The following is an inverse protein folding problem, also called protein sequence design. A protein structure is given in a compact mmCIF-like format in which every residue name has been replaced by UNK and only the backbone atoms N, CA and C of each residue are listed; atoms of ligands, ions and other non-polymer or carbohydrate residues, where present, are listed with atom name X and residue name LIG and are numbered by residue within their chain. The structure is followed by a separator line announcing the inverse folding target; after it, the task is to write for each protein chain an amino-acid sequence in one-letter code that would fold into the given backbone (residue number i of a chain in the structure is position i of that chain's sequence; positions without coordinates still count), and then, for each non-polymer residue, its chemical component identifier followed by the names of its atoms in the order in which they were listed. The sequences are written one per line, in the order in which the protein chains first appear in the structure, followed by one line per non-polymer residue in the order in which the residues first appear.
data_IF_275795724766
#
_entry.id   IF_275795724766
#
_cell.length_a   1.000
_cell.length_b   1.000
_cell.length_c   1.000
_cell.angle_alpha   90.00
_cell.angle_beta   90.00
_cell.angle_gamma   90.00
#
_symmetry.space_group_name_H-M   'P 1'
#
loop_
_entity.id
_entity.type
_entity.pdbx_description
1 polymer ?
#
# COMPACT_ATOMS: atom_id res chain seq x y z
N UNK A 1 -6.64 6.03 29.93
CA UNK A 1 -4.35 6.38 30.00
C UNK A 1 -4.53 7.70 29.70
N UNK A 2 -3.24 8.13 30.43
CA UNK A 2 -2.67 9.24 30.53
C UNK A 2 -2.19 10.58 29.88
N UNK A 3 -2.88 10.88 29.12
CA UNK A 3 -2.40 12.20 28.43
C UNK A 3 -2.61 13.31 28.27
N UNK A 4 -1.59 14.32 27.84
CA UNK A 4 -1.95 16.11 27.65
C UNK A 4 -2.02 16.40 26.17
N UNK A 5 -3.14 17.65 26.43
CA UNK A 5 -3.59 18.61 25.25
C UNK A 5 -2.15 18.91 25.00
N UNK A 6 -1.56 19.29 23.95
CA UNK A 6 -0.82 19.79 23.46
C UNK A 6 -0.93 21.44 22.38
N UNK A 7 -2.03 21.26 21.91
CA UNK A 7 -2.61 22.29 20.86
C UNK A 7 -4.29 21.94 20.74
N UNK A 8 -4.80 22.86 20.60
CA UNK A 8 -6.44 22.35 20.16
C UNK A 8 -6.74 23.53 19.37
N UNK A 9 -7.44 23.78 18.40
CA UNK A 9 -8.27 24.30 17.31
C UNK A 9 -9.67 23.98 17.22
N UNK A 10 -10.51 24.44 16.84
CA UNK A 10 -12.25 24.19 16.79
C UNK A 10 -12.17 22.93 15.23
N UNK A 11 -12.60 21.88 16.36
CA UNK A 11 -12.52 20.58 15.14
C UNK A 11 -11.38 19.89 15.42
N UNK A 12 -10.05 20.31 16.09
CA UNK A 12 -8.88 19.21 15.50
C UNK A 12 -8.49 19.60 17.26
N UNK A 13 -7.78 18.56 17.50
CA UNK A 13 -7.10 18.28 18.99
C UNK A 13 -5.53 17.47 18.44
N UNK A 14 -4.70 18.08 19.54
CA UNK A 14 -3.32 17.28 19.61
C UNK A 14 -3.05 16.91 20.89
N UNK A 15 -3.25 15.43 20.85
CA UNK A 15 -2.43 15.22 22.23
C UNK A 15 -1.21 14.28 22.32
N UNK A 16 -0.60 14.80 23.47
CA UNK A 16 0.47 13.87 23.44
C UNK A 16 0.22 12.64 24.57
N UNK A 17 0.62 11.55 24.40
CA UNK A 17 0.49 10.32 25.05
C UNK A 17 1.47 10.51 26.60
N UNK A 18 1.33 10.33 27.92
CA UNK A 18 2.11 10.32 28.67
C UNK A 18 2.88 8.89 28.63
N UNK A 19 3.75 8.46 27.26
CA UNK A 19 4.90 7.38 27.58
C UNK A 19 6.21 7.50 26.96
N UNK A 20 7.11 6.97 27.29
CA UNK A 20 8.89 7.22 26.75
C UNK A 20 8.48 6.77 24.86
N UNK A 21 8.07 5.56 25.35
CA UNK A 21 7.97 5.57 23.28
C UNK A 21 6.84 5.07 23.21
N UNK A 22 6.55 4.52 21.40
CA UNK A 22 5.07 3.92 21.29
C UNK A 22 5.85 3.02 20.52
N UNK A 23 5.33 1.50 20.34
CA UNK A 23 5.28 0.71 19.36
C UNK A 23 4.55 1.21 17.84
N UNK A 24 4.92 0.13 16.85
CA UNK A 24 4.34 0.67 15.45
C UNK A 24 2.85 -0.07 16.04
N UNK A 25 2.83 -1.22 16.34
CA UNK A 25 1.44 -1.67 16.82
C UNK A 25 0.72 -0.93 17.93
N UNK A 26 1.19 -0.47 19.05
CA UNK A 26 0.71 0.58 19.70
C UNK A 26 0.01 1.88 19.11
N UNK A 27 0.51 2.55 17.86
CA UNK A 27 0.47 3.49 17.19
C UNK A 27 -1.03 3.30 16.78
N UNK A 28 -0.46 2.19 15.85
CA UNK A 28 -1.98 1.24 15.00
C UNK A 28 -3.13 1.37 15.52
N UNK A 29 -3.12 0.55 17.04
CA UNK A 29 -3.93 0.61 18.02
C UNK A 29 -4.64 1.59 18.39
N UNK A 30 -3.87 2.95 18.64
CA UNK A 30 -4.27 4.25 18.97
C UNK A 30 -4.89 4.97 18.03
N UNK A 31 -4.81 4.59 17.02
CA UNK A 31 -4.72 5.52 15.30
C UNK A 31 -6.26 4.92 15.31
N UNK A 32 -6.18 3.04 14.61
CA UNK A 32 -7.72 2.18 14.94
C UNK A 32 -8.76 3.06 15.36
N UNK A 33 -8.65 2.81 17.23
CA UNK A 33 -9.33 2.97 18.26
C UNK A 33 -9.66 4.51 17.82
N UNK A 34 -8.93 5.71 17.74
CA UNK A 34 -9.62 6.78 17.02
C UNK A 34 -10.43 7.17 16.15
N UNK A 35 -9.91 6.14 15.19
CA UNK A 35 -10.91 6.55 13.80
C UNK A 35 -12.58 5.70 13.94
N UNK A 36 -12.34 4.59 15.10
CA UNK A 36 -13.91 4.18 15.15
C UNK A 36 -14.63 4.88 16.13
N UNK A 37 -14.41 5.93 16.29
CA UNK A 37 -14.93 6.74 17.25
C UNK A 37 -16.37 7.32 16.33
N UNK A 38 -17.46 7.50 16.93
CA UNK A 38 -18.46 8.58 16.32
C UNK A 38 -18.15 10.32 15.84
N UNK A 39 -17.73 10.52 14.85
CA UNK A 39 -17.68 12.02 14.26
C UNK A 39 -16.03 12.29 14.29
N UNK A 40 -15.48 11.43 14.62
CA UNK A 40 -14.13 11.37 14.10
C UNK A 40 -14.32 11.07 12.55
N UNK A 41 -13.24 12.34 11.72
CA UNK A 41 -12.82 12.31 10.62
C UNK A 41 -12.03 12.06 10.20
N UNK A 42 -10.73 12.24 10.69
CA UNK A 42 -9.55 11.70 10.76
C UNK A 42 -8.51 11.74 12.19
N UNK A 43 -8.19 9.99 12.27
CA UNK A 43 -6.88 10.54 13.31
C UNK A 43 -5.42 10.02 12.90
N UNK A 44 -4.56 10.71 13.24
CA UNK A 44 -2.96 10.62 12.69
C UNK A 44 -2.52 10.40 14.04
N UNK A 45 -1.96 9.25 14.55
CA UNK A 45 -0.61 9.14 15.29
C UNK A 45 0.66 9.04 14.96
N UNK A 46 1.59 9.50 15.74
CA UNK A 46 2.97 10.02 15.44
C UNK A 46 3.51 8.86 16.66
N UNK A 47 4.09 7.73 16.59
CA UNK A 47 4.95 6.93 16.82
C UNK A 47 6.07 7.63 18.12
N UNK A 48 6.75 8.41 16.22
CA UNK A 48 8.44 9.19 17.58
C UNK A 48 8.02 10.11 18.36
N UNK A 49 6.84 10.93 18.28
CA UNK A 49 6.62 11.43 19.57
C UNK A 49 5.84 11.76 20.23
N UNK A 50 5.33 10.29 20.15
CA UNK A 50 3.97 9.66 21.24
C UNK A 50 2.53 10.63 20.80
N UNK A 51 2.44 11.32 19.74
CA UNK A 51 1.49 12.26 19.77
C UNK A 51 0.28 12.10 18.99
N UNK A 52 -0.91 12.43 19.19
CA UNK A 52 -2.39 11.72 18.41
C UNK A 52 -2.73 13.17 18.10
N UNK A 53 -3.45 12.94 16.34
CA UNK A 53 -4.20 14.53 16.01
C UNK A 53 -5.12 14.33 15.59
N UNK A 54 -6.44 14.39 16.01
CA UNK A 54 -7.78 14.23 15.95
C UNK A 54 -8.81 15.23 15.08
N UNK A 55 -9.16 15.05 14.26
CA UNK A 55 -10.22 15.85 13.32
C UNK A 55 -11.31 15.54 13.88
N UNK A 56 -12.03 15.64 14.15
CA UNK A 56 -13.41 15.64 14.61
C UNK A 56 -14.71 16.72 14.50
N UNK A 57 -16.11 16.44 14.00
CA UNK A 57 -16.91 16.95 14.08
C UNK A 57 -17.91 16.53 15.55
N UNK A 58 -17.42 15.62 16.13
CA UNK A 58 -18.33 15.39 17.28
C UNK A 58 -18.51 16.69 18.68
N UNK A 59 -18.64 16.45 19.63
CA UNK A 59 -18.29 16.84 20.89
C UNK A 59 -17.25 16.71 21.49
N UNK A 60 -16.01 17.49 22.07
CA UNK A 60 -15.01 17.63 22.72
C UNK A 60 -15.03 16.92 23.59
N UNK A 61 -15.94 17.11 24.42
CA UNK A 61 -16.15 16.20 26.06
C UNK A 61 -15.97 14.75 25.66
N UNK A 62 -16.34 14.25 24.49
CA UNK A 62 -16.59 12.72 24.36
C UNK A 62 -15.69 12.08 23.14
N UNK A 63 -14.87 13.43 22.54
CA UNK A 63 -13.06 12.34 22.41
C UNK A 63 -12.31 12.37 23.76
N UNK A 64 -12.40 13.17 24.63
CA UNK A 64 -11.72 13.39 25.97
C UNK A 64 -12.05 11.95 26.50
N UNK A 65 -13.46 12.11 26.74
CA UNK A 65 -13.85 10.67 27.30
C UNK A 65 -13.22 9.28 26.68
N UNK A 66 -13.07 9.12 25.66
CA UNK A 66 -13.06 8.05 24.81
C UNK A 66 -11.33 8.05 25.18
N UNK A 67 -10.63 9.09 24.77
CA UNK A 67 -9.25 8.89 25.09
C UNK A 67 -8.60 8.64 26.38
N UNK A 68 -10.02 9.17 27.73
CA UNK A 68 -9.01 8.39 28.96
C UNK A 68 -9.79 6.90 29.15
N UNK A 69 -10.59 6.73 28.69
CA UNK A 69 -11.26 4.91 28.49
C UNK A 69 -10.16 3.98 28.06
N UNK A 70 -9.27 4.43 26.95
CA UNK A 70 -8.73 3.62 26.57
C UNK A 70 -7.36 3.25 27.27
N UNK A 71 -7.45 1.94 26.61
CA UNK A 71 -6.34 1.00 27.18
C UNK A 71 -6.03 -0.09 25.92
N UNK A 72 -4.42 -0.28 25.59
CA UNK A 72 -4.44 -0.84 24.08
C UNK A 72 -4.59 -2.55 24.35
N UNK A 73 -4.50 -3.16 25.56
CA UNK A 73 -5.04 -4.62 25.91
C UNK A 73 -6.92 -4.73 25.51
N UNK A 74 -7.73 -3.88 25.62
CA UNK A 74 -8.78 -3.91 24.80
C UNK A 74 -9.50 -3.55 23.72
N UNK A 75 -8.09 -3.19 23.28
CA UNK A 75 -8.69 -2.78 21.50
C UNK A 75 -7.48 -3.79 20.47
N UNK A 76 -8.85 -4.86 20.00
CA UNK A 76 -7.59 -5.97 19.00
C UNK A 76 -7.95 -5.33 17.94
N UNK A 77 -7.00 -4.97 17.30
CA UNK A 77 -6.88 -4.58 16.03
C UNK A 77 -7.01 -5.94 14.74
N UNK A 78 -8.04 -5.92 13.77
CA UNK A 78 -8.23 -6.25 12.20
C UNK A 78 -6.44 -7.15 11.83
N UNK A 79 -6.94 -9.07 11.78
CA UNK A 79 -5.27 -9.21 11.21
C UNK A 79 -5.08 -8.53 9.67
N UNK A 80 -5.93 -7.98 9.68
CA UNK A 80 -5.92 -7.19 7.77
C UNK A 80 -4.76 -5.84 8.37
N UNK A 81 -5.04 -5.21 9.65
CA UNK A 81 -3.85 -3.97 10.09
C UNK A 81 -2.83 -4.86 10.48
N UNK A 82 -3.18 -5.74 11.61
CA UNK A 82 -1.74 -6.02 12.40
C UNK A 82 -1.03 -7.10 11.12
N UNK A 83 -1.23 -7.43 10.41
CA UNK A 83 -0.04 -8.08 9.35
C UNK A 83 0.07 -7.02 7.96
N UNK A 84 -0.08 -6.32 8.27
CA UNK A 84 0.28 -5.49 6.83
C UNK A 84 0.19 -3.66 7.69
N UNK A 85 1.07 -3.38 8.86
CA UNK A 85 1.67 -1.88 9.12
C UNK A 85 2.06 -1.39 8.12
N UNK A 86 1.58 -0.44 8.01
CA UNK A 86 2.04 0.55 6.69
C UNK A 86 3.58 1.29 7.29
N UNK A 87 3.16 1.83 8.52
CA UNK A 87 4.49 2.43 9.68
C UNK A 87 5.83 1.03 9.47
N UNK A 88 5.75 0.37 9.43
CA UNK A 88 6.53 -0.92 9.43
C UNK A 88 7.18 -1.49 8.48
N UNK A 89 6.54 -1.46 7.53
CA UNK A 89 7.19 -1.12 6.06
C UNK A 89 7.72 -0.19 5.80
N UNK A 90 6.96 1.61 5.94
CA UNK A 90 8.08 2.54 5.38
C UNK A 90 8.98 2.38 6.41
N UNK A 91 9.03 2.28 7.57
CA UNK A 91 10.31 2.47 8.52
C UNK A 91 11.72 1.48 8.18
N UNK A 92 11.24 0.14 7.82
CA UNK A 92 12.12 -0.44 6.74
C UNK A 92 12.55 -0.36 6.05
N UNK A 93 12.05 0.00 4.44
CA UNK A 93 12.31 0.80 3.24
C UNK A 93 13.02 1.92 3.42
N UNK A 94 12.60 2.61 4.44
CA UNK A 94 13.40 3.71 4.49
C UNK A 94 14.99 3.45 5.62
N UNK A 95 14.82 2.68 6.44
CA UNK A 95 16.35 2.21 7.09
C UNK A 95 17.01 1.50 5.97
N UNK A 96 16.34 0.94 5.07
CA UNK A 96 17.01 0.73 3.87
C UNK A 96 17.92 1.40 2.48
N UNK A 97 17.26 2.07 2.36
CA UNK A 97 17.60 3.48 1.87
C UNK A 97 18.54 4.17 2.27
N UNK A 98 18.24 4.83 3.72
CA UNK A 98 19.89 5.44 4.76
C UNK A 98 20.52 4.31 4.75
N UNK A 99 20.81 3.12 5.04
CA UNK A 99 21.87 2.20 4.76
C UNK A 99 22.61 2.00 3.60
N UNK A 100 21.71 1.74 2.31
CA UNK A 100 22.57 1.84 1.11
C UNK A 100 23.41 3.53 1.15
N UNK A 101 22.35 4.18 1.16
CA UNK A 101 23.33 6.11 1.36
C UNK A 101 24.56 5.37 2.03
N UNK A 102 24.62 5.20 3.15
CA UNK A 102 25.45 5.61 4.37
C UNK A 102 26.85 4.35 4.10
N UNK A 103 26.57 3.45 3.25
CA UNK A 103 27.16 2.23 2.52
C UNK A 103 28.46 2.59 1.64
N UNK A 104 27.27 3.62 0.97
CA UNK A 104 28.10 3.87 -0.70
C UNK A 104 28.81 5.37 -0.58
N UNK A 105 28.52 6.29 0.47
CA UNK A 105 29.20 7.09 0.70
C UNK A 105 30.55 6.75 1.76
N UNK A 106 30.27 6.13 3.48
CA UNK A 106 30.97 5.32 4.19
C UNK A 106 31.79 4.68 3.26
N UNK A 107 32.32 3.58 2.10
CA UNK A 107 32.86 2.97 1.45
C UNK A 107 33.67 4.43 0.53
N UNK A 108 32.88 5.39 -0.10
CA UNK A 108 34.20 6.13 -0.41
C UNK A 108 34.63 7.25 0.26
N UNK A 109 34.39 7.38 1.59
CA UNK A 109 35.50 7.72 2.60
C UNK A 109 36.40 7.00 3.33
N UNK A 110 35.89 5.85 3.69
CA UNK A 110 36.89 5.19 4.53
C UNK A 110 37.83 4.31 3.65
N UNK A 111 37.53 3.64 2.74
CA UNK A 111 38.10 2.21 2.23
C UNK A 111 39.34 3.28 1.02
N UNK A 112 40.05 2.75 0.90
CA UNK A 112 41.53 3.02 -0.33
C UNK A 112 40.95 2.33 -1.18
N UNK A 113 41.37 3.10 -2.48
CA UNK A 113 40.66 3.01 -3.95
C UNK A 113 40.95 1.12 -4.15
N UNK A 114 42.08 0.47 -4.20
CA UNK A 114 42.04 -0.43 -4.37
C UNK A 114 41.28 -1.73 -3.98
N UNK A 115 41.25 -1.65 -2.46
CA UNK A 115 39.18 -2.53 -1.91
C UNK A 115 37.90 -1.81 -2.64
N UNK A 116 38.02 -0.65 -2.84
CA UNK A 116 36.73 -0.31 -3.48
C UNK A 116 36.45 -0.49 -5.09
N UNK A 117 37.70 -0.20 -5.84
CA UNK A 117 37.70 -1.36 -7.04
C UNK A 117 37.43 -2.94 -7.11
N UNK A 118 38.22 -3.64 -6.12
CA UNK A 118 37.79 -5.24 -6.07
C UNK A 118 36.36 -4.89 -6.13
N UNK A 119 35.86 -4.63 -4.52
CA UNK A 119 34.24 -4.67 -4.54
C UNK A 119 33.47 -4.37 -5.33
N UNK A 120 33.57 -3.03 -6.16
CA UNK A 120 32.64 -2.76 -7.61
C UNK A 120 32.92 -3.82 -8.31
N UNK A 121 34.21 -4.04 -9.08
CA UNK A 121 34.62 -5.50 -10.26
C UNK A 121 33.30 -6.72 -9.31
N UNK A 122 33.40 -7.16 -8.71
CA UNK A 122 32.74 -8.27 -8.02
C UNK A 122 31.29 -7.74 -8.13
N UNK A 123 30.91 -6.64 -7.55
CA UNK A 123 29.22 -6.12 -7.74
C UNK A 123 28.63 -6.23 -9.24
N UNK A 124 29.33 -5.97 -10.20
CA UNK A 124 29.52 -5.70 -11.33
C UNK A 124 28.95 -6.76 -12.04
N UNK A 125 29.26 -8.16 -11.57
CA UNK A 125 29.50 -9.30 -12.17
C UNK A 125 27.61 -9.71 -12.41
N UNK A 126 27.09 -9.85 -11.33
CA UNK A 126 25.64 -9.70 -10.77
C UNK A 126 24.90 -8.75 -12.32
N UNK A 127 25.33 -7.94 -12.74
CA UNK A 127 24.44 -6.89 -13.65
C UNK A 127 25.13 -7.36 -15.28
N UNK A 128 26.16 -7.71 -15.20
CA UNK A 128 26.77 -8.42 -16.49
C UNK A 128 25.87 -9.52 -16.76
N UNK A 129 26.00 -10.65 -15.97
CA UNK A 129 25.30 -11.77 -16.07
C UNK A 129 24.25 -11.46 -16.66
N UNK A 130 23.21 -10.67 -16.09
CA UNK A 130 21.82 -10.45 -16.09
C UNK A 130 21.81 -9.66 -17.64
N UNK A 131 22.57 -9.04 -17.42
CA UNK A 131 22.74 -8.59 -19.52
C UNK A 131 22.64 -9.18 -20.73
N UNK A 132 24.03 -10.06 -20.12
CA UNK A 132 24.68 -11.05 -21.11
C UNK A 132 22.95 -12.77 -21.03
N UNK A 133 22.63 -12.86 -19.93
CA UNK A 133 21.51 -13.76 -19.97
C UNK A 133 20.20 -13.13 -21.30
N UNK A 134 20.17 -12.13 -21.33
CA UNK A 134 19.09 -11.08 -21.55
C UNK A 134 19.31 -11.42 -23.45
N UNK A 135 20.74 -11.52 -23.29
CA UNK A 135 21.05 -11.40 -24.88
C UNK A 135 21.28 -12.72 -25.42
N UNK A 136 21.40 -13.77 -24.30
CA UNK A 136 20.98 -15.40 -25.23
C UNK A 136 20.03 -15.24 -25.27
N UNK A 137 19.02 -14.71 -25.01
CA UNK A 137 17.64 -14.96 -24.92
C UNK A 137 16.90 -14.37 -25.83
N UNK A 138 17.90 -13.71 -26.92
CA UNK A 138 17.29 -13.00 -27.57
C UNK A 138 16.53 -11.54 -27.42
N UNK A 139 16.18 -10.67 -26.31
CA UNK A 139 15.49 -10.39 -25.90
C UNK A 139 16.61 -8.76 -25.69
N UNK A 140 16.31 -7.49 -26.03
CA UNK A 140 16.81 -6.40 -25.63
C UNK A 140 16.22 -5.66 -24.80
N UNK A 141 16.19 -5.72 -23.76
CA UNK A 141 15.80 -5.26 -22.57
C UNK A 141 16.63 -4.02 -21.50
N UNK A 142 15.96 -3.22 -20.66
CA UNK A 142 16.98 -1.88 -19.93
C UNK A 142 18.36 -2.78 -19.48
N UNK A 143 17.96 -3.84 -19.00
CA UNK A 143 18.99 -5.04 -18.04
C UNK A 143 20.40 -4.94 -19.06
N UNK A 144 20.06 -5.04 -20.10
CA UNK A 144 21.31 -4.40 -21.43
C UNK A 144 21.65 -3.73 -21.15
N UNK A 145 21.09 -2.37 -20.97
CA UNK A 145 21.77 -0.82 -20.94
C UNK A 145 22.86 -1.07 -19.83
N UNK A 146 21.97 -1.47 -18.82
CA UNK A 146 22.46 -1.27 -17.81
C UNK A 146 24.28 -2.36 -17.10
N UNK A 147 24.03 -3.44 -17.95
CA UNK A 147 24.99 -4.16 -18.40
C UNK A 147 26.38 -3.50 -19.17
N UNK A 148 26.00 -2.89 -20.57
CA UNK A 148 26.99 -2.10 -21.10
C UNK A 148 27.30 -1.01 -20.44
N UNK A 149 26.27 0.33 -19.81
CA UNK A 149 27.13 0.89 -18.94
C UNK A 149 28.03 0.89 -17.95
N UNK A 150 27.89 -0.31 -17.11
CA UNK A 150 28.56 -0.51 -16.32
C UNK A 150 29.41 -1.59 -16.33
N UNK A 151 29.60 -2.41 -17.56
CA UNK A 151 31.00 -3.05 -18.42
C UNK A 151 31.74 -1.84 -19.06
N UNK A 152 31.20 -1.04 -19.55
CA UNK A 152 32.66 0.32 -19.90
C UNK A 152 32.91 1.11 -19.37
N UNK A 153 32.36 0.98 -18.30
CA UNK A 153 32.93 2.05 -16.95
C UNK A 153 33.91 1.32 -16.34
N UNK A 154 33.83 -0.10 -15.70
CA UNK A 154 34.66 -1.40 -15.28
C UNK A 154 35.56 -1.56 -16.04
N UNK A 155 35.52 -1.69 -17.57
CA UNK A 155 36.57 -2.09 -18.76
C UNK A 155 37.76 -0.75 -18.78
N UNK A 156 37.05 0.77 -18.68
CA UNK A 156 37.97 2.01 -18.31
C UNK A 156 38.85 1.94 -17.24
N UNK A 157 38.42 1.18 -16.34
CA UNK A 157 38.95 1.77 -14.70
C UNK A 157 38.33 2.62 -14.31
N UNK A 158 37.09 3.06 -14.63
CA UNK A 158 36.31 4.04 -14.03
C UNK A 158 35.21 3.36 -12.92
N UNK A 159 35.92 2.80 -12.16
CA UNK A 159 35.06 2.05 -10.74
C UNK A 159 34.35 3.20 -10.11
N UNK A 160 34.46 4.13 -10.01
CA UNK A 160 33.51 5.40 -9.28
C UNK A 160 32.05 5.67 -9.90
N UNK A 161 32.56 5.28 -11.43
CA UNK A 161 31.15 5.78 -12.34
C UNK A 161 30.34 4.42 -12.00
N UNK A 162 30.81 3.22 -12.59
CA UNK A 162 30.19 2.01 -12.12
C UNK A 162 29.44 1.71 -10.51
N UNK A 163 30.68 2.10 -9.35
CA UNK A 163 29.53 2.59 -8.11
C UNK A 163 28.51 2.75 -8.20
N UNK A 164 28.41 3.92 -8.55
CA UNK A 164 27.37 5.03 -8.62
C UNK A 164 25.90 4.89 -9.68
N UNK A 165 26.16 4.18 -10.77
CA UNK A 165 25.29 3.50 -10.94
C UNK A 165 24.84 2.88 -10.36
N UNK A 166 25.51 1.44 -9.86
CA UNK A 166 24.83 0.22 -9.69
C UNK A 166 24.19 1.21 -8.38
N UNK A 167 24.83 2.02 -7.51
CA UNK A 167 24.15 2.65 -6.43
C UNK A 167 22.50 3.66 -6.96
N UNK A 168 22.48 3.93 -8.03
CA UNK A 168 21.24 4.34 -8.27
C UNK A 168 20.27 3.73 -8.70
N UNK A 169 20.55 2.54 -9.29
CA UNK A 169 19.42 1.02 -10.08
C UNK A 169 19.50 0.50 -8.42
N UNK A 170 20.15 0.07 -7.58
CA UNK A 170 19.53 -0.36 -6.31
C UNK A 170 18.74 0.58 -5.70
N UNK A 171 18.87 2.09 -5.50
CA UNK A 171 17.78 2.60 -5.16
C UNK A 171 17.01 2.52 -5.57
N UNK A 172 16.58 2.77 -6.82
CA UNK A 172 15.77 2.77 -8.01
C UNK A 172 14.64 1.41 -7.41
N UNK A 173 15.42 0.43 -7.57
CA UNK A 173 14.58 -1.27 -7.18
C UNK A 173 13.87 -0.84 -5.66
N UNK A 174 14.74 -0.43 -4.96
CA UNK A 174 14.27 -0.35 -3.60
C UNK A 174 12.78 0.75 -3.51
N UNK A 175 13.23 1.87 -4.21
CA UNK A 175 11.75 2.67 -4.50
C UNK A 175 10.60 2.11 -5.09
N UNK A 176 10.57 1.12 -5.90
CA UNK A 176 10.17 0.68 -6.74
C UNK A 176 9.32 -0.27 -5.92
N UNK A 177 10.00 -1.63 -5.14
CA UNK A 177 9.10 -2.15 -4.26
C UNK A 177 9.03 -1.65 -3.04
N UNK A 178 9.18 -0.54 -2.00
CA UNK A 178 8.70 0.16 -1.57
C UNK A 178 6.95 0.99 -1.91
N UNK A 179 7.25 1.38 -3.09
CA UNK A 179 5.96 1.77 -3.69
C UNK A 179 5.06 0.91 -4.11
N UNK A 180 5.53 -0.40 -4.96
CA UNK A 180 4.38 -1.17 -4.65
C UNK A 180 3.28 -1.73 -3.55
N UNK A 181 4.78 -2.03 -2.36
CA UNK A 181 4.02 -2.64 -1.33
C UNK A 181 3.36 -1.95 -0.81
N UNK A 182 3.78 -0.44 -0.26
CA UNK A 182 2.84 0.61 0.14
C UNK A 182 1.23 0.58 -0.71
N UNK A 183 1.26 0.21 -1.93
CA UNK A 183 0.18 0.80 -2.78
C UNK A 183 -0.83 -0.48 -1.96
N UNK A 184 0.15 -1.81 -2.23
CA UNK A 184 -0.84 -2.82 -1.73
C UNK A 184 -1.48 -2.76 0.30
N UNK A 185 -0.49 -2.85 1.35
CA UNK A 185 -0.58 -2.15 2.12
C UNK A 185 -2.26 -1.28 2.62
N UNK A 186 -1.82 0.22 1.35
CA UNK A 186 -2.72 1.44 1.92
C UNK A 186 -4.21 0.57 1.26
N UNK A 187 -4.61 -0.06 0.04
CA UNK A 187 -5.41 -0.93 -0.48
C UNK A 187 -6.14 -2.02 0.64
N UNK A 188 -5.28 -2.81 0.66
CA UNK A 188 -5.89 -3.94 1.60
C UNK A 188 -6.45 -3.32 3.36
N UNK A 189 -6.01 -1.90 3.23
CA UNK A 189 -6.26 -1.26 4.54
C UNK A 189 -7.48 -0.54 4.41
N UNK A 190 -8.01 0.26 3.26
CA UNK A 190 -8.74 0.83 2.38
C UNK A 190 -10.11 -0.58 2.56
N UNK A 191 -10.00 -1.64 2.14
CA UNK A 191 -11.14 -3.15 1.54
C UNK A 191 -11.17 -3.46 3.18
N UNK A 192 -10.49 -2.82 4.17
CA UNK A 192 -11.08 -3.56 5.65
C UNK A 192 -11.76 -3.50 6.26
N UNK A 193 -12.95 -4.57 6.40
CA UNK A 193 -14.63 -4.47 7.20
C UNK A 193 -13.75 -4.51 8.49
N UNK A 194 -14.15 -3.38 9.20
CA UNK A 194 -14.24 -2.28 10.36
C UNK A 194 -14.79 -2.99 11.23
N UNK A 195 -15.77 -4.55 11.65
CA UNK A 195 -17.04 -5.15 12.30
C UNK A 195 -16.13 -6.02 13.44
N UNK A 196 -16.00 -5.23 14.56
CA UNK A 196 -15.23 -5.97 15.72
C UNK A 196 -16.06 -6.59 16.55
N UNK A 197 -17.75 -6.07 16.55
CA UNK A 197 -18.83 -7.08 17.63
C UNK A 197 -20.10 -7.26 16.25
N UNK A 198 -20.75 -7.95 16.88
CA UNK A 198 -22.11 -8.75 16.08
C UNK A 198 -22.76 -8.77 17.01
N UNK A 199 -24.17 -9.35 16.53
CA UNK A 199 -25.27 -9.32 17.59
C UNK A 199 -25.56 -10.42 17.35
N UNK A 200 -24.99 -11.65 18.06
CA UNK A 200 -25.94 -12.85 17.63
C UNK A 200 -26.95 -13.62 18.53
N UNK A 201 -27.48 -14.13 17.38
CA UNK A 201 -28.94 -14.50 17.92
C UNK A 201 -29.07 -16.50 18.52
N UNK A 202 -29.21 -16.00 19.97
CA UNK A 202 -29.13 -17.67 19.98
C UNK A 202 -30.50 -17.81 21.20
N UNK A 203 -31.15 -18.75 21.08
CA UNK A 203 -32.25 -19.22 21.94
C UNK A 203 -33.25 -18.20 21.68
N UNK A 204 -33.51 -17.27 21.00
CA UNK A 204 -33.96 -16.06 20.69
C UNK A 204 -33.56 -14.68 21.48
N UNK A 205 -32.54 -15.10 22.24
CA UNK A 205 -32.19 -13.82 22.82
C UNK A 205 -30.48 -13.40 21.75
N UNK A 206 -30.23 -11.63 21.85
CA UNK A 206 -29.23 -11.15 21.10
C UNK A 206 -28.21 -10.83 22.19
N UNK A 207 -27.07 -11.64 21.93
CA UNK A 207 -25.93 -11.13 22.48
C UNK A 207 -25.10 -10.93 21.30
N UNK A 208 -24.68 -9.72 22.42
CA UNK A 208 -23.24 -8.82 21.52
C UNK A 208 -22.14 -9.99 21.78
N UNK A 209 -21.36 -10.50 20.88
CA UNK A 209 -20.23 -10.94 20.93
C UNK A 209 -18.67 -10.66 19.58
N UNK A 210 -18.11 -10.76 20.02
CA UNK A 210 -16.81 -10.61 18.99
C UNK A 210 -16.84 -11.43 18.08
N UNK A 211 -16.38 -10.89 16.70
CA UNK A 211 -16.85 -11.30 15.46
C UNK A 211 -16.27 -12.89 15.24
N UNK A 212 -15.12 -13.18 16.16
CA UNK A 212 -14.51 -13.90 16.07
C UNK A 212 -14.80 -15.21 16.26
N UNK A 213 -15.73 -15.05 17.68
CA UNK A 213 -16.16 -16.43 18.15
C UNK A 213 -17.77 -16.85 17.31
N UNK A 214 -18.14 -15.72 16.38
CA UNK A 214 -19.22 -16.25 15.52
C UNK A 214 -18.72 -17.39 14.50
N UNK A 215 -19.32 -18.43 14.88
CA UNK A 215 -19.57 -20.09 14.19
C UNK A 215 -19.98 -20.08 12.73
N UNK A 216 -19.85 -20.77 11.73
CA UNK A 216 -20.67 -21.28 10.86
C UNK A 216 -21.76 -21.82 11.32
N UNK A 217 -22.95 -21.16 10.24
CA UNK A 217 -24.49 -21.55 10.51
C UNK A 217 -25.04 -20.84 12.12
N UNK A 218 -24.50 -20.14 12.43
CA UNK A 218 -24.55 -19.09 13.46
C UNK A 218 -25.87 -18.27 12.74
N UNK A 219 -26.46 -17.45 13.71
CA UNK A 219 -27.71 -16.82 13.07
C UNK A 219 -26.99 -15.12 13.60
N UNK A 220 -26.99 -14.30 12.68
CA UNK A 220 -26.51 -12.97 13.02
C UNK A 220 -27.33 -11.88 12.97
N UNK A 221 -27.75 -10.88 14.22
CA UNK A 221 -29.01 -9.84 13.27
C UNK A 221 -28.10 -8.54 12.88
N UNK A 222 -28.60 -8.05 11.72
CA UNK A 222 -28.01 -7.17 11.17
C UNK A 222 -28.89 -5.89 10.81
N UNK A 223 -29.05 -5.01 12.00
CA UNK A 223 -29.76 -3.53 11.57
C UNK A 223 -29.28 -2.34 10.63
N UNK A 224 -30.25 -1.38 10.26
CA UNK A 224 -30.25 -0.44 9.47
C UNK A 224 -29.13 0.28 9.97
N UNK A 225 -27.77 1.20 8.47
CA UNK A 225 -26.73 1.47 9.12
C UNK A 225 -25.64 0.73 9.49
N UNK A 226 -25.87 -0.39 9.37
CA UNK A 226 -24.78 -1.61 9.61
C UNK A 226 -24.08 -2.41 8.44
N UNK A 227 -22.95 -2.12 8.57
CA UNK A 227 -22.11 -3.28 7.63
C UNK A 227 -22.51 -4.58 8.14
N UNK A 228 -22.78 -5.77 7.02
CA UNK A 228 -22.98 -6.62 7.20
C UNK A 228 -21.63 -7.79 7.54
N UNK A 229 -21.48 -8.23 8.06
CA UNK A 229 -20.16 -9.04 8.97
C UNK A 229 -19.99 -10.14 7.95
N UNK A 230 -20.57 -10.86 7.98
CA UNK A 230 -20.42 -12.22 7.06
C UNK A 230 -21.01 -12.32 5.78
N UNK A 231 -20.57 -13.20 4.90
CA UNK A 231 -21.28 -13.48 3.44
C UNK A 231 -22.93 -15.01 4.18
N UNK A 232 -23.90 -14.70 3.80
CA UNK A 232 -24.76 -15.59 4.13
C UNK A 232 -26.23 -15.40 4.09
N UNK A 233 -27.05 -16.13 4.35
CA UNK A 233 -28.44 -16.45 3.62
C UNK A 233 -29.29 -15.51 5.04
N UNK A 234 -30.11 -14.83 4.32
CA UNK A 234 -30.96 -14.63 5.20
C UNK A 234 -32.22 -15.19 5.35
N UNK A 235 -32.46 -15.19 7.09
CA UNK A 235 -33.23 -16.62 7.51
C UNK A 235 -34.75 -16.10 8.02
N UNK A 236 -34.49 -14.60 8.47
CA UNK A 236 -35.63 -13.31 8.78
C UNK A 236 -35.53 -11.99 8.58
N UNK A 237 -36.51 -11.36 8.60
CA UNK A 237 -36.39 -10.18 7.71
C UNK A 237 -36.38 -9.57 6.44
N UNK A 238 -36.43 -8.51 5.77
CA UNK A 238 -35.99 -7.96 4.92
C UNK A 238 -35.18 -6.67 4.69
N UNK A 239 -34.64 -6.46 3.86
CA UNK A 239 -33.97 -5.00 3.76
C UNK A 239 -33.47 -4.85 2.48
N UNK A 240 -33.24 -3.40 2.29
CA UNK A 240 -32.65 -2.56 1.37
C UNK A 240 -31.01 -2.71 1.58
N UNK A 241 -30.06 -3.55 0.60
CA UNK A 241 -28.71 -3.54 0.62
C UNK A 241 -28.00 -2.84 -0.55
N UNK A 242 -27.17 -1.82 0.39
CA UNK A 242 -26.46 -1.28 -0.84
C UNK A 242 -25.30 -1.96 -0.66
N UNK A 243 -24.72 -2.66 -2.25
CA UNK A 243 -23.98 -3.29 -2.99
C UNK A 243 -22.63 -2.31 -3.80
N UNK A 244 -22.58 -1.05 -3.45
CA UNK A 244 -21.98 -0.19 -4.49
C UNK A 244 -20.24 -0.41 -4.48
N UNK A 245 -19.80 -0.71 -2.92
CA UNK A 245 -18.37 -1.08 -2.92
C UNK A 245 -17.74 -2.59 -3.24
N UNK A 246 -18.89 -3.50 -3.71
CA UNK A 246 -18.22 -4.19 -4.77
C UNK A 246 -18.61 -4.84 -6.59
N UNK A 247 -20.00 -3.97 -6.31
CA UNK A 247 -20.69 -4.09 -8.05
C UNK A 247 -20.39 -2.78 -8.17
N UNK A 248 -20.17 -1.32 -8.06
CA UNK A 248 -20.07 -0.21 -8.05
C UNK A 248 -21.81 0.30 -8.63
N UNK A 249 -22.45 -0.32 -8.56
CA UNK A 249 -23.83 0.00 -8.50
C UNK A 249 -24.50 1.18 -7.15
N UNK A 250 -25.05 2.32 -7.32
CA UNK A 250 -25.02 3.03 -6.81
C UNK A 250 -27.15 2.73 -5.60
N UNK A 251 -27.41 2.18 -6.49
CA UNK A 251 -29.23 1.64 -6.17
C UNK A 251 -29.05 0.61 -5.01
N UNK A 252 -29.51 0.81 -3.70
CA UNK A 252 -29.48 -0.94 -3.13
C UNK A 252 -30.44 -1.42 -3.34
N UNK A 253 -30.42 -2.73 -3.27
CA UNK A 253 -31.02 -4.48 -4.11
C UNK A 253 -31.77 -4.52 -2.58
N UNK A 254 -32.89 -4.95 -3.17
CA UNK A 254 -33.90 -5.04 -1.59
C UNK A 254 -33.29 -6.91 -1.69
N UNK A 255 -33.41 -7.20 -0.26
CA UNK A 255 -32.86 -8.88 -0.42
C UNK A 255 -34.22 -9.28 1.08
N UNK A 256 -34.96 -10.26 0.64
CA UNK A 256 -36.20 -10.69 1.40
C UNK A 256 -35.30 -12.12 1.82
N UNK A 257 -36.06 -13.14 2.74
CA UNK A 257 -35.58 -14.19 2.81
C UNK A 257 -35.22 -15.39 1.99
N UNK A 258 -34.49 -16.38 2.48
CA UNK A 258 -33.29 -16.91 1.26
C UNK A 258 -32.82 -16.59 0.69
N UNK A 259 -32.20 -14.90 0.13
CA UNK A 259 -31.34 -14.26 -0.97
C UNK A 259 -30.06 -14.58 0.18
N UNK A 260 -29.05 -14.18 -0.56
CA UNK A 260 -27.39 -14.49 -0.52
C UNK A 260 -27.36 -12.67 -0.30
N UNK A 261 -26.66 -12.80 0.70
CA UNK A 261 -25.89 -11.49 1.06
C UNK A 261 -24.53 -11.59 1.29
N UNK A 262 -23.52 -10.45 1.04
CA UNK A 262 -22.06 -10.09 1.34
C UNK A 262 -22.05 -9.29 2.52
N UNK A 263 -20.77 -10.14 2.47
CA UNK A 263 -19.86 -9.25 3.96
C UNK A 263 -19.14 -7.86 3.05
N UNK A 264 -19.30 -6.78 3.60
CA UNK A 264 -18.87 -5.56 3.17
C UNK A 264 -20.11 -4.83 2.65
N UNK A 265 -21.16 -5.33 2.41
CA UNK A 265 -22.48 -4.38 2.10
C UNK A 265 -23.03 -3.64 3.22
N UNK A 266 -23.87 -2.79 3.10
CA UNK A 266 -24.78 -2.06 4.44
C UNK A 266 -26.02 -1.80 3.88
N UNK A 267 -26.55 -2.32 5.10
CA UNK A 267 -28.22 -2.74 5.29
C UNK A 267 -28.41 -0.87 5.09
N UNK A 268 -29.21 -0.57 4.42
CA UNK A 268 -29.51 1.02 4.23
C UNK A 268 -30.88 1.20 4.52
N UNK A 269 -32.08 0.34 4.70
CA UNK A 269 -33.11 0.35 5.25
C UNK A 269 -33.64 -1.31 5.69
N UNK A 270 -34.44 -1.30 6.51
CA UNK A 270 -34.51 -2.59 7.22
C UNK A 270 -34.08 -3.64 8.05
N UNK A 271 -34.24 -4.75 8.77
CA UNK A 271 -33.73 -5.49 9.64
C UNK A 271 -32.81 -6.76 9.18
N UNK A 272 -32.05 -7.58 8.98
CA UNK A 272 -31.82 -9.07 8.92
C UNK A 272 -31.38 -9.77 9.64
N UNK A 273 -32.11 -11.02 10.18
CA UNK A 273 -31.28 -12.18 10.21
C UNK A 273 -30.61 -13.19 9.52
N UNK A 274 -29.11 -12.92 9.12
CA UNK A 274 -28.72 -13.65 8.20
C UNK A 274 -28.07 -14.82 9.05
N UNK A 275 -28.12 -16.28 8.54
CA UNK A 275 -26.96 -17.40 8.64
C UNK A 275 -25.89 -17.52 7.76
N UNK A 276 -24.79 -17.22 8.97
CA UNK A 276 -23.30 -17.28 8.18
C UNK A 276 -22.81 -18.91 7.31
N UNK A 277 -22.74 -18.42 6.30
CA UNK A 277 -22.58 -19.40 5.22
C UNK A 277 -20.75 -19.65 5.30
N UNK A 278 -20.16 -18.17 5.18
CA UNK A 278 -18.74 -18.38 5.16
C UNK A 278 -17.91 -17.75 5.96
N UNK A 279 -17.03 -17.92 6.75
CA UNK A 279 -16.23 -17.25 7.71
C UNK A 279 -15.55 -16.11 7.53
N UNK A 280 -15.02 -15.34 8.22
CA UNK A 280 -13.73 -14.41 8.23
C UNK A 280 -12.26 -15.19 7.45
N UNK A 281 -12.06 -14.94 6.38
CA UNK A 281 -11.22 -15.47 5.80
C UNK A 281 -11.28 -16.51 4.51
N UNK A 282 -12.11 -16.63 4.43
CA UNK A 282 -13.21 -17.22 3.16
C UNK A 282 -13.81 -16.14 2.05
N UNK A 283 -14.88 -15.05 2.62
CA UNK A 283 -15.58 -14.26 2.45
C UNK A 283 -15.05 -13.80 0.71
N UNK A 284 -16.00 -14.08 -0.25
CA UNK A 284 -15.64 -13.66 -1.21
C UNK A 284 -14.50 -11.74 -1.13
N UNK A 285 -14.87 -10.87 0.04
CA UNK A 285 -14.25 -9.92 -0.21
C UNK A 285 -12.76 -10.31 0.02
N UNK A 286 -12.99 -11.32 0.99
CA UNK A 286 -10.87 -11.78 1.64
C UNK A 286 -10.38 -12.43 -0.05
N UNK A 287 -11.52 -13.17 -0.66
CA UNK A 287 -10.70 -13.43 -2.09
C UNK A 287 -10.62 -13.00 -3.05
N UNK A 288 -11.09 -11.37 -2.76
CA UNK A 288 -11.08 -10.20 -3.76
C UNK A 288 -9.75 -9.50 -3.30
N UNK A 289 -9.53 -9.67 -1.80
CA UNK A 289 -8.30 -9.30 -1.34
C UNK A 289 -6.81 -10.09 -1.78
N UNK A 290 -7.09 -11.41 -1.42
CA UNK A 290 -6.39 -12.45 -2.00
C UNK A 290 -5.61 -12.77 -3.45
N UNK A 291 -7.22 -11.99 -4.19
CA UNK A 291 -6.66 -12.08 -5.48
C UNK A 291 -6.15 -10.83 -6.17
N UNK A 292 -6.18 -9.68 -5.47
CA UNK A 292 -5.41 -8.42 -5.46
C UNK A 292 -3.78 -9.05 -5.02
N UNK A 293 -3.77 -10.01 -4.26
CA UNK A 293 -2.43 -9.59 -3.25
C UNK A 293 -1.68 -11.21 -4.72
N UNK A 294 -2.58 -12.11 -4.89
CA UNK A 294 -2.14 -12.75 -6.27
C UNK A 294 -1.73 -12.42 -7.61
N UNK A 295 -2.20 -11.19 -7.72
CA UNK A 295 -2.12 -10.59 -9.01
C UNK A 295 -1.64 -9.87 -8.84
N UNK A 296 -0.38 -8.92 -7.54
CA UNK A 296 0.27 -8.47 -7.55
C UNK A 296 1.75 -9.46 -7.86
N UNK A 297 1.33 -10.86 -7.54
CA UNK A 297 2.69 -11.46 -8.31
C UNK A 297 2.53 -11.58 -9.84
N UNK A 298 1.50 -11.67 -10.65
CA UNK A 298 1.44 -11.42 -11.90
C UNK A 298 1.52 -9.45 -12.22
N UNK A 299 2.83 -8.75 -12.69
CA UNK A 299 2.93 -7.59 -12.54
C UNK A 299 1.95 -6.96 -13.70
N UNK A 300 1.30 -6.47 -13.05
CA UNK A 300 0.35 -4.97 -13.65
C UNK A 300 0.16 -5.36 -15.08
N UNK A 301 -1.25 -4.99 -15.88
CA UNK A 301 -0.83 -4.81 -16.87
C UNK A 301 -0.54 -3.85 -17.68
N UNK A 302 -0.23 -2.62 -16.67
CA UNK A 302 0.33 -1.11 -16.67
C UNK A 302 1.87 -0.77 -16.70
N UNK A 303 2.35 -2.10 -15.74
CA UNK A 303 3.63 -1.67 -15.33
C UNK A 303 4.15 -2.61 -16.50
N UNK A 304 3.72 -3.90 -16.88
CA UNK A 304 4.17 -4.54 -18.09
C UNK A 304 4.31 -3.73 -19.57
N UNK A 305 3.43 -2.79 -19.64
CA UNK A 305 3.23 -1.86 -20.73
C UNK A 305 4.21 -1.15 -20.68
N UNK A 306 4.44 -0.50 -19.69
CA UNK A 306 5.46 0.49 -19.46
C UNK A 306 6.98 0.05 -19.67
N UNK A 307 7.26 -1.34 -18.96
CA UNK A 307 8.17 -1.94 -19.21
C UNK A 307 8.83 -2.43 -21.09
N UNK A 308 7.58 -2.73 -21.06
CA UNK A 308 7.74 -3.02 -22.83
C UNK A 308 7.80 -1.95 -23.59
N UNK A 309 7.51 -0.59 -23.29
CA UNK A 309 7.77 0.56 -24.02
C UNK A 309 9.05 0.94 -23.45
N UNK A 310 9.93 0.79 -22.69
CA UNK A 310 11.17 0.76 -22.44
C UNK A 310 12.22 0.37 -22.83
N UNK A 311 11.41 -1.30 -22.95
CA UNK A 311 12.38 -1.94 -23.78
C UNK A 311 12.53 -2.06 -25.25
N UNK A 312 11.13 -1.12 -25.78
CA UNK A 312 10.98 -1.38 -27.43
C UNK A 312 12.64 0.03 -27.53
N UNK A 313 12.58 1.19 -26.60
CA UNK A 313 13.29 2.14 -26.66
C UNK A 313 15.16 2.06 -26.50
N UNK A 314 15.29 0.90 -25.77
CA UNK A 314 16.72 0.41 -25.99
C UNK A 314 17.37 0.02 -26.86
N UNK A 315 17.21 -0.32 -28.35
CA UNK A 315 17.66 -0.02 -29.66
C UNK A 315 18.20 1.06 -29.74
N UNK A 316 16.93 2.01 -29.41
CA UNK A 316 17.34 3.30 -30.15
C UNK A 316 18.30 3.99 -29.44
N UNK A 317 18.48 3.88 -28.00
CA UNK A 317 19.39 4.36 -27.36
C UNK A 317 20.83 3.77 -27.56
N UNK A 318 20.89 2.57 -27.58
CA UNK A 318 22.14 1.62 -28.29
C UNK A 318 22.56 2.29 -29.07
N UNK A 319 22.02 2.61 -30.61
CA UNK A 319 22.11 2.75 -31.65
C UNK A 319 22.28 4.76 -31.74
N UNK A 320 21.80 5.21 -30.47
CA UNK A 320 22.54 6.81 -30.38
C UNK A 320 23.51 7.09 -29.56
N UNK A 321 23.65 5.72 -28.72
CA UNK A 321 25.01 6.03 -28.13
C UNK A 321 26.01 5.80 -29.08
N UNK A 322 26.26 4.68 -29.65
CA UNK A 322 27.32 4.44 -30.99
C UNK A 322 27.45 5.56 -31.62
N UNK A 323 25.70 6.54 -32.31
CA UNK A 323 26.50 7.37 -33.18
C UNK A 323 27.13 8.87 -32.35
N UNK A 324 26.69 9.13 -31.25
CA UNK A 324 27.52 9.95 -30.60
C UNK A 324 28.94 9.65 -30.15
N UNK A 325 29.06 8.20 -29.81
CA UNK A 325 30.64 7.67 -30.28
C UNK A 325 31.16 7.92 -31.40
N UNK A 326 30.79 7.82 -32.61
CA UNK A 326 31.15 7.93 -33.61
C UNK A 326 31.46 9.30 -33.82
N UNK A 327 30.55 10.27 -33.87
CA UNK A 327 30.71 11.12 -34.03
C UNK A 327 31.45 12.02 -33.14
N UNK A 328 31.69 11.62 -31.41
CA UNK A 328 32.73 12.48 -30.62
C UNK A 328 33.65 11.89 -30.42
N UNK A 329 33.93 10.91 -30.71
CA UNK A 329 35.16 10.05 -30.18
C UNK A 329 34.96 9.81 -28.43
N UNK A 330 34.32 10.11 -27.75
CA UNK A 330 34.06 10.27 -26.44
C UNK A 330 32.97 9.52 -25.59
N UNK A 331 33.78 8.03 -25.25
CA UNK A 331 32.90 7.85 -24.58
C UNK A 331 32.32 8.17 -23.13
N UNK A 332 32.53 8.57 -22.38
CA UNK A 332 31.72 9.67 -21.41
C UNK A 332 30.43 10.61 -22.04
N UNK A 333 30.66 11.21 -22.79
CA UNK A 333 29.68 11.56 -23.83
C UNK A 333 29.12 10.65 -24.34
N UNK A 334 29.17 9.41 -25.13
CA UNK A 334 28.45 8.57 -25.50
C UNK A 334 27.46 7.45 -23.76
N UNK A 335 28.37 7.36 -22.58
CA UNK A 335 27.56 7.04 -21.97
C UNK A 335 26.56 7.96 -21.47
N UNK A 336 26.78 9.30 -21.45
CA UNK A 336 25.73 10.04 -20.85
C UNK A 336 24.50 9.61 -21.25
N UNK A 337 24.32 9.55 -23.10
CA UNK A 337 22.78 8.99 -23.63
C UNK A 337 22.72 7.23 -23.41
N UNK A 338 23.43 6.84 -22.67
CA UNK A 338 23.08 5.56 -22.65
C UNK A 338 22.50 5.35 -20.81
N UNK A 339 22.91 6.79 -19.56
CA UNK A 339 22.28 6.42 -18.88
C UNK A 339 21.08 7.34 -18.95
N UNK A 340 20.55 8.09 -20.03
CA UNK A 340 19.42 8.66 -19.81
C UNK A 340 18.08 7.57 -19.85
N UNK A 341 18.06 6.59 -18.50
CA UNK A 341 16.90 5.55 -18.45
C UNK A 341 15.77 6.32 -18.23
N UNK A 342 15.07 6.04 -19.74
CA UNK A 342 13.33 6.56 -19.80
C UNK A 342 12.75 5.76 -18.74
N UNK A 343 12.81 4.46 -18.27
CA UNK A 343 11.96 3.55 -17.60
C UNK A 343 11.90 4.07 -16.25
N UNK A 344 12.92 4.57 -15.11
CA UNK A 344 12.52 5.41 -14.34
C UNK A 344 11.88 6.70 -14.47
N UNK A 345 11.60 7.46 -14.94
CA UNK A 345 11.07 8.86 -16.15
C UNK A 345 9.66 8.38 -16.07
N UNK A 346 9.34 6.83 -16.88
CA UNK A 346 8.25 6.55 -17.00
C UNK A 346 7.25 5.90 -15.58
N UNK A 347 8.00 5.17 -14.98
CA UNK A 347 7.48 4.66 -13.62
C UNK A 347 6.90 5.93 -12.38
N UNK A 348 7.89 6.26 -12.36
CA UNK A 348 7.70 7.43 -10.87
C UNK A 348 6.70 8.42 -11.51
N UNK A 349 6.41 8.99 -12.61
CA UNK A 349 5.53 9.86 -12.73
C UNK A 349 3.89 9.45 -13.86
N UNK A 350 4.25 7.75 -14.34
CA UNK A 350 2.60 7.50 -14.67
C UNK A 350 2.20 6.42 -13.63
N UNK A 351 3.33 5.84 -12.87
CA UNK A 351 2.12 5.14 -11.96
C UNK A 351 1.70 5.98 -10.80
N UNK A 352 2.39 7.17 -10.11
CA UNK A 352 1.80 8.01 -9.48
C UNK A 352 0.26 8.76 -10.22
N UNK A 353 0.21 9.12 -11.03
CA UNK A 353 -0.60 9.31 -11.57
C UNK A 353 -2.10 9.00 -12.01
N UNK A 354 -1.46 7.87 -12.64
CA UNK A 354 -2.57 6.78 -13.42
C UNK A 354 -4.08 6.92 -12.14
N UNK A 355 -3.70 6.53 -11.10
CA UNK A 355 -5.22 5.84 -10.43
C UNK A 355 -5.68 7.24 -10.21
N UNK A 356 -5.76 8.74 -10.11
CA UNK A 356 -5.99 9.78 -9.83
C UNK A 356 -6.41 10.41 -11.02
N UNK A 357 -5.46 10.02 -12.13
CA UNK A 357 -6.50 10.50 -13.64
C UNK A 357 -7.65 9.45 -13.96
N UNK A 358 -7.21 8.25 -13.88
CA UNK A 358 -8.82 7.56 -13.49
C UNK A 358 -9.81 7.84 -12.94
N UNK A 359 -9.66 8.30 -11.85
CA UNK A 359 -10.65 8.97 -10.43
C UNK A 359 -10.61 10.40 -11.26
N UNK A 360 -10.01 11.19 -11.99
CA UNK A 360 -10.52 12.24 -12.31
C UNK A 360 -11.41 12.30 -13.64
N UNK A 361 -10.93 11.29 -14.36
CA UNK A 361 -11.78 10.99 -15.29
C UNK A 361 -13.09 10.25 -15.33
N UNK A 362 -13.66 9.43 -14.15
CA UNK A 362 -14.69 9.27 -13.88
C UNK A 362 -15.29 10.25 -13.13
N UNK A 363 -14.71 11.27 -12.37
CA UNK A 363 -15.60 12.32 -12.01
C UNK A 363 -16.14 13.54 -12.55
N UNK A 364 -15.63 13.84 -14.03
CA UNK A 364 -15.89 14.32 -14.97
C UNK A 364 -16.59 13.69 -16.27
N UNK A 365 -17.06 12.31 -15.99
CA UNK A 365 -18.08 11.65 -16.91
C UNK A 365 -19.28 12.17 -16.32
N UNK A 366 -19.30 12.58 -15.04
CA UNK A 366 -20.89 12.51 -14.02
C UNK A 366 -21.04 14.25 -13.80
N UNK A 367 -20.36 14.98 -14.29
CA UNK A 367 -20.75 16.18 -14.62
C UNK A 367 -22.35 16.35 -15.58
N UNK A 368 -23.26 16.12 -15.17
CA UNK A 368 -25.07 16.33 -15.92
C UNK A 368 -24.74 17.88 -16.04
N UNK A 369 -24.33 18.55 -16.88
CA UNK A 369 -24.71 19.29 -17.09
C UNK A 369 -26.66 19.80 -17.90
N UNK A 370 -27.11 19.80 -17.38
CA UNK A 370 -28.87 20.26 -17.80
C UNK A 370 -29.05 21.62 -17.53
N UNK A 371 -29.60 22.07 -18.77
CA UNK A 371 -30.20 23.49 -18.79
C UNK A 371 -31.24 23.56 -17.76
#
# INVERSE_FOLDING_TARGET
MRFQIKHEIEGRLRVHMMQNRMTFAEADTLQYYLEGLPGVAHAKVYEKTCDAVVTYTAERADIITALKQFCYDRVELPTAISGHSSRETNAEYQSRLVGQTLIHFGKKLFLPYPVRAAITAVKSAKYLYQGAHCLLQRKIEVSVLDAVAIGVSVFRGEMNTAASVMYLLGIGETLEEWTHKKSVDDLARSMSLNVSKVWLLQDGQEILVSAKEVALGDSVVVRMGNVIPFDGVIRQGEAMVNQASMTGESLPVRKEVGTYVYAGTVVEEGEIVLQVREMSGSTRFEKIVTMIEDSEKLKSTVESRAEHLADRLVPYTLLGTGLVYALTRNVTKALAVLMVDFSCALDSQGLRNAPLLLLKAEDQRFSPDLP
#
